data_IF_281924065585
#
_entry.id   IF_281924065585
#
_cell.length_a   1.000
_cell.length_b   1.000
_cell.length_c   1.000
_cell.angle_alpha   90.00
_cell.angle_beta   90.00
_cell.angle_gamma   90.00
#
_symmetry.space_group_name_H-M   'P 1'
#
loop_
_entity.id
_entity.type
_entity.pdbx_description
1 polymer ?
#
# COMPACT_ATOMS: atom_id res chain seq x y z
N UNK A 1 6.42 -5.79 -12.09
CA UNK A 1 6.23 -4.49 -12.25
C UNK A 1 7.46 -4.44 -13.85
N UNK A 2 7.33 -4.00 -14.71
CA UNK A 2 7.81 -3.83 -15.92
C UNK A 2 8.65 -2.24 -16.37
N UNK A 3 8.69 -1.52 -15.49
CA UNK A 3 9.43 -0.48 -15.83
C UNK A 3 9.73 0.23 -13.91
N UNK A 4 9.58 1.40 -14.29
CA UNK A 4 10.37 2.05 -12.80
C UNK A 4 9.32 2.97 -11.90
N UNK A 5 8.87 2.26 -11.22
CA UNK A 5 7.73 3.50 -10.62
C UNK A 5 8.15 4.69 -9.79
N UNK A 6 8.98 4.69 -9.62
CA UNK A 6 9.37 5.77 -8.21
C UNK A 6 10.54 6.63 -9.69
N UNK A 7 10.08 7.06 -10.65
CA UNK A 7 11.20 7.89 -11.81
C UNK A 7 10.75 9.52 -11.44
N UNK A 8 10.08 9.66 -10.46
CA UNK A 8 9.57 11.22 -10.64
C UNK A 8 11.05 11.52 -9.18
N UNK A 9 11.23 10.37 -8.26
CA UNK A 9 12.30 10.59 -7.38
C UNK A 9 13.78 10.19 -8.34
N UNK A 10 13.78 8.99 -8.66
CA UNK A 10 14.96 8.55 -9.04
C UNK A 10 15.26 8.20 -11.04
N UNK A 11 15.77 8.75 -11.54
CA UNK A 11 16.11 8.14 -13.25
C UNK A 11 16.19 6.94 -13.65
N UNK A 12 15.87 6.42 -14.78
CA UNK A 12 15.70 5.29 -14.84
C UNK A 12 16.70 3.91 -14.90
N UNK A 13 18.10 4.72 -15.40
CA UNK A 13 19.36 3.85 -15.14
C UNK A 13 20.20 3.80 -13.83
N UNK A 14 19.60 4.85 -12.42
CA UNK A 14 19.99 4.26 -11.33
C UNK A 14 19.23 3.30 -10.42
N UNK A 15 18.01 3.39 -10.91
CA UNK A 15 16.85 2.57 -10.47
C UNK A 15 17.16 1.24 -11.05
N UNK A 16 17.39 0.61 -12.30
CA UNK A 16 17.58 -0.58 -12.51
C UNK A 16 18.96 -1.25 -12.29
N UNK A 17 20.11 -0.11 -12.13
CA UNK A 17 21.27 -0.72 -10.85
C UNK A 17 20.87 -0.69 -9.60
N UNK A 18 20.33 -0.04 -9.11
CA UNK A 18 19.95 0.18 -7.53
C UNK A 18 19.12 -1.09 -7.27
N UNK A 19 18.51 -1.98 -8.45
CA UNK A 19 17.53 -3.16 -8.40
C UNK A 19 18.38 -4.53 -8.40
N UNK A 20 19.27 -4.40 -9.78
CA UNK A 20 20.16 -5.00 -9.90
C UNK A 20 20.83 -5.49 -8.58
N UNK A 21 21.59 -4.69 -7.94
CA UNK A 21 21.91 -5.07 -6.79
C UNK A 21 21.65 -5.14 -5.53
N UNK A 22 20.33 -5.54 -5.63
CA UNK A 22 19.36 -6.00 -4.43
C UNK A 22 19.15 -5.19 -3.39
N UNK A 23 19.21 -3.57 -3.57
CA UNK A 23 19.59 -2.29 -2.64
C UNK A 23 18.18 -1.90 -2.92
N UNK A 24 17.39 -2.18 -3.23
CA UNK A 24 15.59 -1.78 -3.42
C UNK A 24 14.55 -2.48 -2.84
N UNK A 25 13.97 -2.07 -2.15
CA UNK A 25 12.51 -3.19 -1.76
C UNK A 25 11.69 -3.21 -2.55
N UNK A 26 11.17 -4.53 -3.45
CA UNK A 26 10.52 -4.39 -4.16
C UNK A 26 9.13 -4.71 -3.58
N UNK A 27 8.54 -5.05 -2.44
CA UNK A 27 7.47 -4.78 -1.74
C UNK A 27 7.00 -3.36 -1.73
N UNK A 28 7.83 -2.25 -0.30
CA UNK A 28 7.39 -1.32 -0.37
C UNK A 28 7.42 -0.10 -1.91
N UNK A 29 8.23 -0.26 -2.88
CA UNK A 29 7.84 -0.02 -4.11
C UNK A 29 6.44 -0.64 -4.58
N UNK A 30 6.61 -1.47 -4.80
CA UNK A 30 4.94 -2.02 -5.42
C UNK A 30 3.92 -1.25 -4.56
N UNK A 31 4.16 -1.52 -3.26
CA UNK A 31 2.97 -0.65 -1.99
C UNK A 31 2.84 1.35 -2.52
N UNK A 32 4.13 1.53 -3.15
CA UNK A 32 4.08 2.88 -3.21
C UNK A 32 3.34 3.48 -4.46
N UNK A 33 3.72 2.28 -5.27
CA UNK A 33 3.00 2.53 -7.16
C UNK A 33 1.35 2.24 -6.54
N UNK A 34 1.01 0.81 -6.38
CA UNK A 34 -0.49 1.17 -6.00
C UNK A 34 -1.21 1.92 -5.01
N UNK A 35 -0.36 2.87 -4.23
CA UNK A 35 -1.06 4.22 -3.45
C UNK A 35 -1.27 4.74 -4.71
N UNK A 36 0.07 5.31 -5.21
CA UNK A 36 0.39 6.27 -6.55
C UNK A 36 -0.98 6.37 -7.82
N UNK A 37 -1.26 4.48 -7.94
CA UNK A 37 -1.98 4.57 -9.23
C UNK A 37 -3.68 4.80 -8.47
N UNK A 38 -4.17 4.20 -7.14
CA UNK A 38 -5.18 4.42 -6.61
C UNK A 38 -5.57 5.77 -6.80
N UNK A 39 -4.66 6.35 -6.41
CA UNK A 39 -4.84 8.36 -6.23
C UNK A 39 -5.28 8.60 -7.74
N UNK A 40 -4.55 8.59 -8.72
CA UNK A 40 -4.96 8.71 -10.35
C UNK A 40 -6.12 8.64 -10.85
N UNK A 41 -6.49 7.26 -10.40
CA UNK A 41 -7.78 6.43 -10.55
C UNK A 41 -8.79 7.40 -10.12
N UNK A 42 -8.79 7.92 -8.38
CA UNK A 42 -9.87 8.31 -8.09
C UNK A 42 -10.58 9.55 -8.60
N UNK A 43 -9.94 10.32 -9.72
CA UNK A 43 -10.72 11.13 -9.98
C UNK A 43 -11.87 10.73 -10.93
N UNK A 44 -11.46 9.60 -11.27
CA UNK A 44 -12.24 9.01 -13.05
C UNK A 44 -13.18 8.06 -12.34
N UNK A 45 -12.58 7.02 -11.38
CA UNK A 45 -13.30 5.93 -11.53
C UNK A 45 -13.62 5.96 -9.55
N UNK A 46 -14.91 5.59 -9.90
CA UNK A 46 -15.35 4.45 -8.22
C UNK A 46 -14.49 3.49 -7.39
N UNK A 47 -14.31 3.49 -6.14
CA UNK A 47 -13.18 2.88 -5.43
C UNK A 47 -13.34 1.07 -6.01
N UNK A 48 -14.72 0.57 -6.09
CA UNK A 48 -14.75 -0.89 -6.71
C UNK A 48 -14.32 -0.79 -8.47
N UNK A 49 -14.65 0.02 -9.20
CA UNK A 49 -13.90 -0.17 -10.39
C UNK A 49 -12.06 -0.30 -10.35
N UNK A 50 -11.78 0.60 -9.24
CA UNK A 50 -10.57 1.10 -8.92
C UNK A 50 -9.79 -0.21 -8.47
N UNK A 51 -10.43 -0.67 -7.28
CA UNK A 51 -9.95 -2.57 -7.08
C UNK A 51 -9.92 -3.33 -8.01
N UNK A 52 -10.52 -3.14 -8.69
CA UNK A 52 -10.85 -3.84 -10.19
C UNK A 52 -9.96 -3.92 -11.31
N UNK A 53 -9.65 -2.79 -11.18
CA UNK A 53 -8.32 -2.28 -11.87
C UNK A 53 -6.90 -2.76 -11.70
N UNK A 54 -7.13 -2.17 -10.26
CA UNK A 54 -5.53 -2.79 -9.66
C UNK A 54 -5.20 -4.52 -9.28
N UNK A 55 -6.43 -5.18 -9.07
CA UNK A 55 -6.43 -6.51 -8.88
C UNK A 55 -6.23 -7.33 -10.49
N UNK A 56 -6.42 -6.68 -11.77
CA UNK A 56 -6.57 -7.43 -13.05
C UNK A 56 -4.96 -6.83 -13.41
N UNK A 57 -3.99 -5.82 -13.14
CA UNK A 57 -2.56 -5.76 -12.75
C UNK A 57 -1.85 -6.47 -11.46
N UNK A 58 -2.60 -6.74 -10.71
CA UNK A 58 -1.79 -7.30 -9.73
C UNK A 58 -3.11 -8.68 -8.74
N UNK A 59 -2.73 -9.86 -9.75
CA UNK A 59 -3.40 -10.76 -9.64
C UNK A 59 -3.56 -11.65 -8.89
N UNK A 60 -2.09 -11.69 -8.22
CA UNK A 60 -1.30 -12.31 -6.90
C UNK A 60 -1.54 -11.42 -5.64
N UNK A 61 -1.92 -10.62 -6.08
CA UNK A 61 -2.52 -9.49 -4.12
C UNK A 61 -4.12 -9.82 -4.35
N UNK A 62 -4.38 -10.20 -3.17
CA UNK A 62 -5.83 -10.29 -2.32
C UNK A 62 -6.20 -8.85 -2.37
N UNK A 63 -7.86 -8.95 -2.85
CA UNK A 63 -8.27 -7.34 -2.59
C UNK A 63 -8.22 -6.23 -1.64
N UNK A 64 -8.16 -7.65 -0.22
CA UNK A 64 -8.15 -7.11 1.26
C UNK A 64 -6.64 -6.30 1.04
N UNK A 65 -6.14 -6.78 0.49
CA UNK A 65 -4.16 -6.70 0.77
C UNK A 65 -4.34 -5.61 0.11
N UNK A 66 -5.01 -5.17 -0.96
CA UNK A 66 -4.48 -3.99 -1.95
C UNK A 66 -5.19 -3.07 -0.86
N UNK A 67 -6.76 -2.97 -0.02
CA UNK A 67 -7.31 -2.11 0.78
C UNK A 67 -6.34 -1.45 1.85
N UNK A 68 -5.58 -2.87 2.31
CA UNK A 68 -4.80 -2.39 3.47
C UNK A 68 -3.50 -1.46 3.16
N UNK A 69 -3.12 -2.16 1.85
CA UNK A 69 -2.20 -1.22 1.25
C UNK A 69 -2.32 -0.11 1.13
N UNK A 70 -3.54 0.01 0.57
CA UNK A 70 -3.54 1.93 0.27
C UNK A 70 -4.07 2.54 1.42
N UNK A 71 -5.07 2.31 2.42
CA UNK A 71 -5.39 2.86 3.42
C UNK A 71 -4.73 3.01 4.74
N UNK A 72 -3.58 1.55 4.86
CA UNK A 72 -2.56 2.21 5.63
C UNK A 72 -1.70 2.85 5.41
N UNK A 73 -1.95 4.39 6.22
CA UNK A 73 -1.14 5.81 6.37
C UNK A 73 0.63 4.65 6.82
N UNK A 74 1.58 5.23 6.68
CA UNK A 74 3.15 4.73 6.89
C UNK A 74 2.70 5.33 8.60
N UNK A 75 1.96 4.38 9.02
CA UNK A 75 2.31 4.54 10.86
C UNK A 75 3.31 4.39 11.25
N UNK A 76 4.59 5.12 11.80
CA UNK A 76 5.91 4.53 12.13
C UNK A 76 5.39 3.29 12.94
N UNK A 77 6.47 2.25 13.20
CA UNK A 77 6.02 0.99 14.25
C UNK A 77 5.30 1.18 15.52
N UNK A 78 6.11 2.30 16.31
CA UNK A 78 5.56 2.75 17.74
C UNK A 78 3.91 2.55 17.42
N UNK A 79 3.62 3.02 16.32
CA UNK A 79 1.96 3.73 16.37
C UNK A 79 1.25 2.78 15.76
N UNK A 80 1.84 1.53 15.05
CA UNK A 80 0.82 0.77 15.29
C UNK A 80 0.80 -0.57 16.29
N UNK A 81 1.72 -0.40 17.30
CA UNK A 81 1.70 -1.09 18.84
C UNK A 81 0.94 -0.50 19.60
N UNK A 82 0.77 1.20 19.68
CA UNK A 82 -0.29 2.18 20.11
C UNK A 82 -2.07 1.81 19.61
N UNK A 83 -1.99 1.66 17.99
CA UNK A 83 -3.02 2.05 17.93
C UNK A 83 -4.05 0.66 17.98
N UNK A 84 -3.30 -0.41 18.10
CA UNK A 84 -3.34 -2.07 17.97
C UNK A 84 -4.11 -2.35 19.51
N UNK A 85 -3.35 -1.71 20.38
CA UNK A 85 -3.31 -1.57 22.07
C UNK A 85 -5.24 -0.88 21.97
N UNK A 86 -4.93 0.26 21.54
CA UNK A 86 -6.28 1.30 21.31
C UNK A 86 -7.53 0.59 20.58
N UNK A 87 -7.24 -0.29 19.85
CA UNK A 87 -8.37 -1.11 18.96
C UNK A 87 -8.66 -2.37 19.57
N UNK A 88 -7.72 -2.96 20.16
CA UNK A 88 -8.27 -3.74 21.65
C UNK A 88 -8.85 -3.64 22.15
N UNK A 89 -8.30 -2.54 23.06
CA UNK A 89 -9.45 -1.66 24.70
C UNK A 89 -10.82 -1.18 24.10
N UNK A 90 -10.84 -0.36 22.66
CA UNK A 90 -12.16 -0.39 22.29
C UNK A 90 -12.84 -1.13 21.92
N UNK A 91 -12.12 -2.77 21.16
CA UNK A 91 -13.69 -3.49 21.56
C UNK A 91 -13.89 -4.49 22.46
N UNK A 92 -12.71 -4.27 23.64
CA UNK A 92 -13.18 -5.37 25.00
C UNK A 92 -14.10 -4.22 25.40
N UNK A 93 -14.11 -2.79 25.78
CA UNK A 93 -15.27 -2.28 26.49
C UNK A 93 -16.49 -2.39 25.27
N UNK A 94 -16.58 -2.22 24.30
CA UNK A 94 -18.22 -2.41 23.79
C UNK A 94 -18.30 -4.37 24.11
N UNK A 95 -17.50 -4.99 24.13
CA UNK A 95 -17.80 -6.69 24.60
C UNK A 95 -18.00 -6.66 25.92
N UNK A 96 -17.41 -5.76 26.73
CA UNK A 96 -18.06 -5.94 28.43
C UNK A 96 -19.39 -4.86 28.58
N UNK A 97 -19.97 -4.29 27.52
CA UNK A 97 -20.83 -3.17 27.79
C UNK A 97 -20.67 -2.14 29.16
N UNK A 98 -19.65 -1.60 28.77
CA UNK A 98 -19.17 -0.73 29.48
C UNK A 98 -18.89 0.54 28.33
#
# INVERSE_FOLDING_TARGET
MRGNPIREFVPDHLYFSLKSMGFLDERTIRDYYLKKKFENLRAQYSPRQIFGILQKEFPYICEDTIRKIIYTRRNTREEDEFNFSKESEEKWKVFAGL
#
